data_IF_145456744090
#
_entry.id   IF_145456744090
#
_cell.length_a   1.000
_cell.length_b   1.000
_cell.length_c   1.000
_cell.angle_alpha   90.00
_cell.angle_beta   90.00
_cell.angle_gamma   90.00
#
_symmetry.space_group_name_H-M   'P 1'
#
loop_
_entity.id
_entity.type
_entity.pdbx_description
1 polymer ?
#
# COMPACT_ATOMS: atom_id res chain seq x y z
N UNK A 1 -13.01 42.68 39.08
CA UNK A 1 -12.84 41.93 40.38
C UNK A 1 -13.90 42.33 40.99
N UNK A 2 -14.41 41.01 41.69
CA UNK A 2 -15.59 40.97 42.38
C UNK A 2 -17.00 40.46 41.46
N UNK A 3 -17.35 39.30 41.36
CA UNK A 3 -18.29 38.11 42.54
C UNK A 3 -19.27 38.58 42.23
N UNK A 4 -20.17 37.94 41.48
CA UNK A 4 -20.99 36.53 42.02
C UNK A 4 -22.39 36.34 42.29
N UNK A 5 -23.06 36.22 42.20
CA UNK A 5 -24.84 36.04 42.88
C UNK A 5 -25.11 34.55 42.19
N UNK A 6 -25.68 33.78 43.37
CA UNK A 6 -26.04 32.37 43.57
C UNK A 6 -27.73 32.39 43.23
N UNK A 7 -28.41 31.10 42.64
CA UNK A 7 -29.35 30.62 43.13
C UNK A 7 -31.00 31.10 43.58
N UNK A 8 -31.83 30.71 43.03
CA UNK A 8 -32.74 30.40 43.47
C UNK A 8 -34.47 29.99 42.48
N UNK A 9 -34.61 28.42 42.84
CA UNK A 9 -35.80 27.65 42.36
C UNK A 9 -37.31 28.01 42.87
N UNK A 10 -38.28 27.80 41.89
CA UNK A 10 -39.43 27.61 42.37
C UNK A 10 -40.52 28.55 42.07
N UNK A 11 -42.11 28.10 41.48
CA UNK A 11 -43.03 26.88 41.50
C UNK A 11 -43.99 27.32 40.30
N UNK A 12 -44.11 26.36 40.11
CA UNK A 12 -45.69 26.44 39.06
C UNK A 12 -46.82 26.58 39.66
N UNK A 13 -48.37 26.88 39.32
CA UNK A 13 -49.29 26.66 39.55
C UNK A 13 -50.14 25.63 38.55
N UNK A 14 -51.21 24.78 38.70
CA UNK A 14 -51.65 24.19 37.83
C UNK A 14 -53.42 24.53 37.74
N UNK A 15 -53.71 23.94 36.74
CA UNK A 15 -55.57 23.37 36.68
C UNK A 15 -55.95 23.44 35.33
N UNK A 16 -56.48 22.57 35.09
CA UNK A 16 -57.46 22.25 33.77
C UNK A 16 -59.09 22.70 33.86
N UNK A 17 -59.83 22.63 33.11
CA UNK A 17 -61.17 22.07 32.64
C UNK A 17 -62.03 22.61 31.33
N UNK A 18 -62.79 22.08 30.98
CA UNK A 18 -63.42 22.27 29.99
C UNK A 18 -63.36 21.77 28.67
N UNK A 19 -63.70 20.68 28.44
CA UNK A 19 -64.56 19.76 26.81
C UNK A 19 -66.29 20.34 26.83
N UNK A 20 -66.73 19.87 25.62
CA UNK A 20 -66.24 19.54 24.19
C UNK A 20 -67.46 20.05 23.39
N UNK A 21 -66.62 19.99 22.14
CA UNK A 21 -67.73 20.15 20.55
C UNK A 21 -66.86 19.17 19.83
N UNK A 22 -67.20 17.77 19.38
CA UNK A 22 -67.49 17.80 18.28
C UNK A 22 -66.46 17.65 16.95
N UNK A 23 -65.91 17.05 16.45
CA UNK A 23 -65.36 16.95 14.76
C UNK A 23 -64.31 15.39 14.30
N UNK A 24 -64.90 14.53 14.11
CA UNK A 24 -64.09 13.67 12.85
C UNK A 24 -62.57 12.73 13.64
N UNK A 25 -62.63 11.92 14.03
CA UNK A 25 -61.78 10.80 14.29
C UNK A 25 -61.72 10.30 12.40
N UNK A 26 -60.14 10.06 11.79
CA UNK A 26 -59.34 9.18 11.71
C UNK A 26 -58.03 9.54 10.67
N UNK A 27 -56.99 9.39 10.64
CA UNK A 27 -55.80 8.52 10.82
C UNK A 27 -54.67 9.19 10.94
N UNK A 28 -53.58 9.64 12.12
CA UNK A 28 -51.84 9.92 11.57
C UNK A 28 -51.33 8.97 11.78
N UNK A 29 -50.66 8.78 10.84
CA UNK A 29 -49.43 7.58 10.11
C UNK A 29 -48.51 7.76 11.61
N UNK A 30 -48.10 6.90 12.07
CA UNK A 30 -46.79 6.77 13.36
C UNK A 30 -45.84 7.75 12.51
N UNK A 31 -44.92 8.45 13.65
CA UNK A 31 -43.68 8.75 12.90
C UNK A 31 -42.56 7.70 12.79
N UNK A 32 -41.94 7.57 11.42
CA UNK A 32 -40.72 6.98 11.33
C UNK A 32 -39.85 7.88 12.40
N UNK A 33 -38.78 6.60 12.84
CA UNK A 33 -38.11 6.73 14.02
C UNK A 33 -37.56 7.86 13.20
N UNK A 34 -36.49 9.50 13.32
CA UNK A 34 -35.51 9.86 13.83
C UNK A 34 -34.14 8.97 13.52
N UNK A 35 -33.62 8.35 12.10
CA UNK A 35 -32.31 7.60 12.29
C UNK A 35 -31.65 8.06 13.87
N UNK A 36 -31.41 7.47 14.48
CA UNK A 36 -30.87 7.06 15.88
C UNK A 36 -29.12 7.47 15.28
N UNK A 37 -28.49 8.70 16.37
CA UNK A 37 -27.26 8.90 16.22
C UNK A 37 -26.55 8.00 16.06
N UNK A 38 -26.89 6.86 16.39
CA UNK A 38 -25.79 5.12 16.59
C UNK A 38 -25.74 4.80 15.13
N UNK A 39 -26.52 5.37 13.85
CA UNK A 39 -26.32 4.86 12.31
C UNK A 39 -25.47 6.20 11.99
N UNK A 40 -25.31 7.33 12.60
CA UNK A 40 -24.64 8.10 11.82
C UNK A 40 -23.20 8.22 12.39
N UNK A 41 -23.00 7.66 13.69
CA UNK A 41 -21.68 7.47 14.04
C UNK A 41 -21.21 5.77 13.61
N UNK A 42 -21.43 4.94 12.59
CA UNK A 42 -21.48 3.72 12.40
C UNK A 42 -20.98 4.31 10.75
N UNK A 43 -21.51 5.68 10.62
CA UNK A 43 -20.90 6.11 9.21
C UNK A 43 -19.93 7.03 9.12
N UNK A 44 -19.59 7.10 10.38
CA UNK A 44 -18.53 7.90 10.17
C UNK A 44 -16.84 8.09 10.47
N UNK A 45 -16.83 6.46 9.95
CA UNK A 45 -15.25 5.68 10.61
C UNK A 45 -14.27 5.59 9.16
N UNK A 46 -15.04 5.59 7.82
CA UNK A 46 -14.59 5.20 6.81
C UNK A 46 -13.95 6.58 6.11
N UNK A 47 -12.24 6.64 6.33
CA UNK A 47 -11.68 8.15 5.86
C UNK A 47 -11.03 7.66 4.30
N UNK A 48 -11.13 8.63 3.38
CA UNK A 48 -10.08 8.42 2.22
C UNK A 48 -8.66 7.93 2.83
N UNK A 49 -7.88 7.14 1.97
CA UNK A 49 -6.92 7.14 2.34
C UNK A 49 -5.61 8.58 2.52
N UNK A 50 -5.15 8.36 3.61
CA UNK A 50 -4.08 9.68 3.63
C UNK A 50 -3.35 9.75 2.83
N UNK A 51 -2.75 11.05 2.56
CA UNK A 51 -1.93 11.69 1.00
C UNK A 51 -0.62 10.95 0.88
N UNK A 52 -0.08 10.62 2.12
CA UNK A 52 1.53 10.05 2.06
C UNK A 52 1.11 8.98 1.78
N UNK A 53 -0.25 7.60 2.11
CA UNK A 53 0.14 6.27 2.01
C UNK A 53 -0.41 6.43 0.27
N UNK A 54 -1.36 7.56 -0.04
CA UNK A 54 -0.93 7.47 -1.59
C UNK A 54 0.18 7.64 -2.46
N UNK A 55 1.14 8.84 -1.71
CA UNK A 55 2.50 8.58 -2.57
C UNK A 55 3.03 7.45 -2.09
N UNK A 56 2.98 7.04 -1.22
CA UNK A 56 3.55 5.61 -0.66
C UNK A 56 3.51 4.36 -1.83
N UNK A 57 2.13 4.56 -2.18
CA UNK A 57 1.55 3.62 -2.98
C UNK A 57 1.94 3.99 -4.59
N UNK A 58 2.01 5.07 -5.32
CA UNK A 58 2.60 5.55 -6.23
C UNK A 58 4.11 5.19 -6.34
N UNK A 59 4.97 5.68 -5.49
CA UNK A 59 6.48 5.20 -5.45
C UNK A 59 6.58 3.82 -5.56
N UNK A 60 5.98 3.32 -4.64
CA UNK A 60 6.31 1.39 -4.83
C UNK A 60 5.53 0.88 -6.20
N UNK A 61 4.49 1.14 -6.91
CA UNK A 61 4.00 0.73 -7.83
C UNK A 61 5.12 1.19 -9.56
N UNK A 62 5.37 2.54 -9.47
CA UNK A 62 6.44 3.30 -10.51
C UNK A 62 7.49 2.01 -10.55
N UNK A 63 8.01 2.05 -9.12
CA UNK A 63 9.31 1.46 -9.25
C UNK A 63 9.39 -0.43 -9.72
N UNK A 64 8.20 -0.54 -9.22
CA UNK A 64 7.72 -2.12 -10.09
C UNK A 64 7.55 -1.67 -11.42
N UNK A 65 7.31 -1.14 -11.75
CA UNK A 65 6.82 -0.84 -13.41
C UNK A 65 8.18 -0.77 -14.20
N UNK A 66 9.24 -0.08 -13.39
CA UNK A 66 10.13 0.36 -14.06
C UNK A 66 11.25 -1.24 -14.24
N UNK A 67 11.02 -1.59 -12.87
CA UNK A 67 11.61 -2.91 -12.64
C UNK A 67 11.24 -4.09 -13.81
N UNK A 68 10.08 -3.79 -14.24
CA UNK A 68 8.92 -4.71 -15.07
C UNK A 68 9.85 -4.67 -16.58
N UNK A 69 9.44 -3.85 -16.67
CA UNK A 69 9.23 -2.99 -18.28
C UNK A 69 11.15 -3.26 -18.47
N UNK A 70 11.81 -2.86 -18.03
CA UNK A 70 13.34 -2.65 -17.82
C UNK A 70 13.66 -4.18 -18.37
N UNK A 71 13.25 -5.00 -16.89
CA UNK A 71 13.67 -6.78 -17.10
C UNK A 71 12.83 -7.23 -18.49
N UNK A 72 11.78 -7.17 -18.98
CA UNK A 72 11.12 -7.20 -19.82
C UNK A 72 12.13 -6.70 -21.12
N UNK A 73 12.46 -5.78 -21.20
CA UNK A 73 13.14 -5.52 -22.25
C UNK A 73 14.38 -6.04 -22.46
N UNK A 74 15.28 -6.18 -21.87
CA UNK A 74 16.35 -6.92 -21.42
C UNK A 74 16.55 -8.13 -21.89
N UNK A 75 14.83 -8.99 -21.10
CA UNK A 75 14.90 -10.52 -21.78
C UNK A 75 14.44 -10.47 -23.23
N UNK A 76 13.49 -9.76 -23.80
CA UNK A 76 13.87 -9.38 -25.09
C UNK A 76 14.87 -9.20 -25.85
N UNK A 77 15.70 -8.52 -25.54
CA UNK A 77 16.92 -8.10 -25.86
C UNK A 77 18.53 -8.75 -25.96
N UNK A 78 18.83 -9.54 -25.11
CA UNK A 78 19.82 -10.25 -23.99
C UNK A 78 19.49 -11.77 -23.82
N UNK A 79 17.67 -12.24 -23.90
CA UNK A 79 17.54 -13.47 -23.22
C UNK A 79 18.09 -13.97 -21.58
N UNK A 80 18.55 -13.06 -20.98
CA UNK A 80 18.88 -13.05 -19.71
C UNK A 80 18.16 -13.82 -18.92
N UNK A 81 18.38 -15.18 -18.23
CA UNK A 81 17.08 -15.24 -17.23
C UNK A 81 17.31 -15.18 -15.81
N UNK A 82 18.55 -14.14 -15.47
CA UNK A 82 18.03 -13.96 -14.14
C UNK A 82 16.79 -12.46 -14.22
N UNK A 83 16.62 -12.33 -15.36
CA UNK A 83 15.34 -10.93 -15.35
C UNK A 83 15.71 -9.89 -14.79
N UNK A 84 16.74 -9.46 -14.25
CA UNK A 84 17.15 -8.00 -14.01
C UNK A 84 17.18 -6.80 -14.34
N UNK A 85 15.82 -6.27 -13.21
CA UNK A 85 15.24 -4.80 -14.07
C UNK A 85 15.93 -3.71 -12.86
N UNK A 86 16.18 -2.22 -13.25
CA UNK A 86 16.39 -1.48 -12.68
C UNK A 86 15.63 -0.33 -12.16
N UNK A 87 15.37 0.46 -10.92
CA UNK A 87 14.76 1.74 -11.09
C UNK A 87 16.11 2.24 -9.99
N UNK A 88 15.63 3.24 -9.36
CA UNK A 88 16.57 4.00 -8.61
C UNK A 88 15.35 5.25 -7.35
N UNK A 89 16.08 5.63 -6.28
CA UNK A 89 15.58 6.42 -5.67
C UNK A 89 14.93 7.50 -5.79
N UNK A 90 15.48 7.91 -6.55
CA UNK A 90 15.17 8.83 -7.36
C UNK A 90 13.97 8.80 -8.11
N UNK A 91 13.94 8.08 -8.85
CA UNK A 91 12.56 7.84 -9.86
C UNK A 91 11.49 7.64 -8.90
N UNK A 92 11.72 6.93 -7.68
CA UNK A 92 10.60 6.48 -7.27
C UNK A 92 9.83 7.52 -6.26
N UNK A 93 10.66 9.13 -5.76
CA UNK A 93 10.25 9.92 -5.57
C UNK A 93 9.79 11.10 -7.12
N UNK A 94 9.89 10.90 -8.27
CA UNK A 94 9.31 11.30 -9.04
C UNK A 94 8.12 10.52 -9.42
N UNK A 95 7.89 9.09 -9.60
CA UNK A 95 6.49 8.52 -9.99
C UNK A 95 5.36 8.75 -8.60
N UNK A 96 6.14 8.82 -7.49
CA UNK A 96 5.01 9.45 -6.28
C UNK A 96 5.23 10.91 -6.59
N UNK A 97 5.52 11.84 -6.82
CA UNK A 97 4.65 13.07 -7.44
C UNK A 97 4.11 13.27 -9.07
N UNK A 98 4.25 12.50 -9.70
CA UNK A 98 3.95 12.27 -10.84
C UNK A 98 2.32 12.03 -11.22
N UNK A 99 2.74 10.73 -9.86
CA UNK A 99 1.22 9.98 -10.00
C UNK A 99 -0.16 10.67 -9.34
N UNK A 100 0.62 11.48 -7.90
CA UNK A 100 -0.24 12.56 -7.47
C UNK A 100 -0.50 13.48 -8.12
N UNK A 101 0.05 14.16 -8.87
CA UNK A 101 -0.84 15.18 -9.94
C UNK A 101 -1.50 14.78 -10.84
N UNK A 102 -0.94 13.20 -11.97
CA UNK A 102 -1.92 12.59 -12.73
C UNK A 102 -3.31 12.51 -11.88
N UNK A 103 -3.53 12.15 -10.42
CA UNK A 103 -4.73 11.65 -9.95
C UNK A 103 -5.59 12.97 -9.87
N UNK A 104 -4.89 14.21 -9.77
CA UNK A 104 -5.55 15.28 -9.38
C UNK A 104 -6.07 15.84 -10.73
N UNK A 105 -5.54 15.60 -11.94
CA UNK A 105 -6.10 15.75 -13.07
C UNK A 105 -7.06 14.86 -13.75
N UNK A 106 -7.00 13.56 -13.05
CA UNK A 106 -7.99 12.55 -13.13
C UNK A 106 -9.32 12.66 -12.53
N UNK A 107 -9.22 13.44 -10.87
CA UNK A 107 -10.82 13.89 -10.64
C UNK A 107 -11.16 15.09 -11.15
N UNK A 108 -10.96 16.01 -11.97
CA UNK A 108 -11.12 16.79 -12.97
C UNK A 108 -12.56 16.12 -14.11
N UNK A 109 -11.97 14.75 -14.02
CA UNK A 109 -13.09 13.60 -14.87
C UNK A 109 -14.55 14.82 -14.90
N UNK A 110 -15.06 15.40 -13.68
CA UNK A 110 -16.41 15.74 -13.33
C UNK A 110 -16.73 16.71 -14.51
N UNK A 111 -15.91 17.51 -14.74
CA UNK A 111 -15.79 18.65 -16.01
C UNK A 111 -16.12 17.50 -17.69
N UNK A 112 -15.76 16.83 -17.69
CA UNK A 112 -15.98 15.81 -19.00
C UNK A 112 -17.22 14.90 -18.89
N UNK A 113 -17.79 15.24 -18.16
CA UNK A 113 -19.06 14.04 -17.91
C UNK A 113 -20.23 13.79 -18.96
N UNK A 114 -20.10 15.31 -20.22
CA UNK A 114 -20.50 14.70 -21.66
C UNK A 114 -19.67 13.75 -22.11
N UNK A 115 -18.84 13.60 -22.31
CA UNK A 115 -18.05 12.64 -23.14
C UNK A 115 -16.62 11.99 -22.38
N UNK A 116 -17.45 10.47 -21.72
CA UNK A 116 -16.10 10.57 -20.87
C UNK A 116 -15.07 9.53 -21.20
N UNK A 117 -15.56 8.60 -22.51
CA UNK A 117 -14.48 8.19 -23.50
C UNK A 117 -13.63 9.11 -24.07
N UNK A 118 -13.71 10.19 -24.83
CA UNK A 118 -12.34 11.33 -24.79
C UNK A 118 -11.81 11.45 -23.42
N UNK A 119 -11.80 11.82 -22.20
CA UNK A 119 -11.29 11.82 -21.09
C UNK A 119 -9.87 10.75 -20.74
N UNK A 120 -10.54 9.20 -21.02
CA UNK A 120 -9.98 8.15 -20.89
C UNK A 120 -9.20 7.68 -21.84
N UNK A 121 -9.83 8.18 -22.79
CA UNK A 121 -8.90 7.18 -24.20
C UNK A 121 -7.58 8.41 -25.02
N UNK A 122 -8.28 9.36 -24.74
CA UNK A 122 -7.78 10.79 -25.28
C UNK A 122 -7.00 11.68 -24.78
N UNK A 123 -7.70 12.53 -23.84
CA UNK A 123 -7.16 13.58 -23.19
C UNK A 123 -6.27 13.04 -21.51
N UNK A 124 -6.53 11.96 -21.17
CA UNK A 124 -5.18 11.35 -19.64
C UNK A 124 -4.40 10.76 -20.16
N UNK A 125 -4.42 10.13 -21.49
CA UNK A 125 -3.43 9.25 -22.13
C UNK A 125 -2.04 10.58 -22.52
N UNK A 126 -2.47 11.79 -23.24
CA UNK A 126 -1.94 12.28 -24.13
C UNK A 126 -1.48 13.47 -22.61
N UNK A 127 -1.89 13.62 -21.71
CA UNK A 127 -1.12 14.31 -20.50
C UNK A 127 -0.02 13.27 -19.73
N UNK A 128 -0.62 12.00 -20.05
CA UNK A 128 0.50 11.29 -19.00
C UNK A 128 2.05 10.76 -20.01
N UNK A 129 1.69 10.57 -21.15
CA UNK A 129 2.76 10.64 -22.34
C UNK A 129 3.25 11.78 -22.01
N UNK A 130 2.93 13.08 -22.12
CA UNK A 130 3.62 14.25 -22.00
C UNK A 130 4.20 14.25 -21.01
N UNK A 131 3.90 14.07 -20.06
CA UNK A 131 4.67 14.23 -18.60
C UNK A 131 5.83 12.91 -18.45
N UNK A 132 5.78 11.83 -18.78
CA UNK A 132 6.81 10.86 -19.13
C UNK A 132 7.66 11.26 -20.25
N UNK A 133 7.63 12.02 -20.98
CA UNK A 133 8.37 12.59 -22.10
C UNK A 133 9.70 13.66 -21.64
N UNK A 134 8.83 14.45 -20.78
CA UNK A 134 9.41 15.73 -19.76
C UNK A 134 10.41 15.29 -18.81
N UNK A 135 10.00 13.71 -17.74
CA UNK A 135 11.06 13.11 -17.22
C UNK A 135 11.70 12.25 -17.35
N UNK A 136 11.43 11.73 -19.34
CA UNK A 136 12.68 11.30 -19.64
C UNK A 136 13.68 11.88 -20.28
N UNK A 137 13.87 13.16 -20.59
CA UNK A 137 14.20 14.10 -21.09
C UNK A 137 14.79 15.52 -20.04
N UNK A 138 14.22 15.34 -18.92
CA UNK A 138 14.87 15.62 -17.54
C UNK A 138 16.47 14.60 -17.35
N UNK A 139 15.72 13.31 -17.25
CA UNK A 139 17.13 12.27 -16.87
C UNK A 139 18.46 12.75 -18.09
N UNK A 140 17.73 13.07 -19.23
CA UNK A 140 18.90 12.78 -20.30
C UNK A 140 19.21 14.18 -20.43
N UNK A 141 18.94 15.33 -20.22
CA UNK A 141 19.50 16.53 -20.42
C UNK A 141 21.01 16.71 -20.13
N UNK A 142 22.05 15.37 -19.88
CA UNK A 142 23.01 15.14 -19.98
C UNK A 142 23.71 15.44 -21.36
N UNK A 143 22.81 14.23 -22.58
CA UNK A 143 23.41 14.15 -23.93
C UNK A 143 21.91 13.93 -24.75
N UNK A 144 21.71 14.72 -25.60
CA UNK A 144 20.32 14.58 -26.35
C UNK A 144 19.02 14.60 -26.63
N UNK A 145 18.25 15.37 -27.11
CA UNK A 145 16.90 14.77 -26.87
C UNK A 145 16.46 13.68 -27.67
N UNK A 146 16.04 12.67 -27.05
CA UNK A 146 15.91 11.32 -27.88
C UNK A 146 14.52 11.30 -28.13
N UNK A 147 14.50 10.93 -29.70
CA UNK A 147 13.29 10.93 -30.17
C UNK A 147 12.14 9.35 -29.79
N UNK A 148 11.29 9.29 -29.11
CA UNK A 148 10.85 8.39 -28.71
C UNK A 148 10.79 7.23 -30.01
N UNK A 149 10.79 6.19 -29.54
CA UNK A 149 10.44 5.08 -30.38
C UNK A 149 8.84 5.02 -30.40
N UNK A 150 8.31 4.58 -31.70
CA UNK A 150 6.71 4.48 -31.73
C UNK A 150 6.42 3.11 -30.97
N UNK A 151 7.35 1.95 -30.52
CA UNK A 151 6.86 1.14 -29.72
C UNK A 151 6.87 1.67 -28.15
N UNK A 152 7.55 2.84 -28.06
CA UNK A 152 7.74 3.34 -26.09
C UNK A 152 6.66 3.84 -26.29
N UNK A 153 5.92 5.14 -27.34
CA UNK A 153 5.19 5.85 -27.08
C UNK A 153 3.85 4.54 -26.88
N UNK A 154 3.81 3.68 -27.66
CA UNK A 154 2.49 2.55 -27.74
C UNK A 154 2.49 1.53 -26.06
N UNK A 155 4.14 1.78 -25.51
CA UNK A 155 4.01 1.02 -23.95
C UNK A 155 3.56 2.24 -22.78
N UNK A 156 3.56 3.51 -23.15
CA UNK A 156 3.06 4.08 -22.30
C UNK A 156 2.06 4.91 -22.49
N UNK A 157 1.09 4.79 -23.71
CA UNK A 157 -0.12 4.61 -23.72
C UNK A 157 -0.81 3.33 -23.70
N UNK A 158 -0.42 2.41 -23.64
CA UNK A 158 -1.40 1.31 -22.57
C UNK A 158 -1.04 1.56 -21.33
N UNK A 159 0.31 2.00 -20.47
CA UNK A 159 0.44 2.04 -19.22
C UNK A 159 -0.88 3.48 -18.81
N UNK A 160 -0.97 4.43 -19.79
CA UNK A 160 -1.50 5.49 -19.70
C UNK A 160 -3.26 4.82 -19.23
N UNK A 161 -3.59 3.90 -20.23
CA UNK A 161 -4.85 3.57 -19.98
C UNK A 161 -5.24 2.37 -18.79
N UNK A 162 -3.85 1.64 -18.32
CA UNK A 162 -3.76 0.87 -17.25
C UNK A 162 -4.48 1.99 -15.93
N UNK A 163 -3.14 3.04 -15.93
CA UNK A 163 -3.53 3.99 -15.15
C UNK A 163 -5.00 4.36 -14.27
N UNK A 164 -5.61 5.36 -15.75
CA UNK A 164 -6.96 5.82 -15.65
C UNK A 164 -7.63 4.53 -14.95
N UNK A 165 -7.51 3.59 -15.91
CA UNK A 165 -8.73 2.29 -15.82
C UNK A 165 -8.93 1.58 -14.77
N UNK A 166 -7.73 0.99 -13.99
CA UNK A 166 -7.32 0.02 -13.02
C UNK A 166 -6.82 0.74 -11.69
N UNK A 167 -5.54 1.35 -12.09
CA UNK A 167 -4.86 1.96 -10.67
C UNK A 167 -5.41 3.25 -10.18
N UNK A 168 -6.02 4.02 -10.49
CA UNK A 168 -6.23 5.33 -9.87
C UNK A 168 -8.10 4.91 -9.55
N UNK A 169 -8.73 3.93 -10.23
CA UNK A 169 -10.08 3.12 -9.58
C UNK A 169 -9.79 2.44 -8.60
N UNK A 170 -8.67 1.53 -8.77
CA UNK A 170 -8.32 0.95 -7.47
C UNK A 170 -8.46 1.60 -6.30
N UNK A 171 -7.48 2.26 -6.34
CA UNK A 171 -6.93 3.34 -5.21
C UNK A 171 -7.95 4.18 -4.77
N UNK A 172 -9.02 4.69 -5.39
CA UNK A 172 -9.96 5.31 -5.16
C UNK A 172 -11.19 4.91 -4.13
N UNK A 173 -10.96 3.06 -4.33
CA UNK A 173 -11.65 1.85 -3.43
C UNK A 173 -11.08 1.88 -2.22
N UNK A 174 -9.96 1.81 -2.23
CA UNK A 174 -9.34 1.73 -0.63
C UNK A 174 -9.76 2.74 0.04
N UNK A 175 -10.47 1.93 0.94
CA UNK A 175 -10.86 3.23 2.49
C UNK A 175 -10.40 2.73 3.67
N UNK A 176 -9.51 3.32 4.90
CA UNK A 176 -8.94 3.32 5.61
C UNK A 176 -9.84 3.61 7.15
N UNK A 177 -9.95 3.02 7.70
CA UNK A 177 -10.15 2.87 9.31
C UNK A 177 -9.25 3.22 10.10
N UNK A 178 -9.34 4.15 10.52
CA UNK A 178 -8.34 4.68 11.65
C UNK A 178 -8.58 3.80 13.13
N UNK A 179 -8.36 2.74 13.77
CA UNK A 179 -8.44 2.07 14.65
C UNK A 179 -7.38 2.93 15.92
N UNK A 180 -8.18 3.50 16.44
CA UNK A 180 -7.73 4.17 17.86
C UNK A 180 -7.51 3.15 18.92
N UNK A 181 -6.12 3.00 19.20
CA UNK A 181 -6.22 2.16 20.31
C UNK A 181 -6.33 2.54 21.43
N UNK A 182 -7.98 2.37 22.41
CA UNK A 182 -8.43 2.83 23.10
C UNK A 182 -7.63 1.58 24.53
N UNK A 183 -6.83 1.98 25.39
CA UNK A 183 -6.52 1.35 26.22
C UNK A 183 -7.82 0.49 27.05
N UNK A 184 -7.76 -0.77 27.09
CA UNK A 184 -8.76 -1.60 27.64
C UNK A 184 -8.91 -1.36 28.81
N UNK A 185 -10.23 -0.61 29.22
CA UNK A 185 -10.64 -0.33 30.77
C UNK A 185 -11.24 -1.89 30.77
N UNK A 186 -11.05 -2.64 31.70
CA UNK A 186 -11.77 -3.75 31.92
C UNK A 186 -13.30 -3.73 32.83
N UNK A 187 -13.88 -4.24 31.77
CA UNK A 187 -14.92 -4.66 33.08
C UNK A 187 -15.87 -5.99 31.71
N UNK A 188 -16.16 -6.86 32.41
CA UNK A 188 -17.41 -7.75 32.49
C UNK A 188 -18.29 -8.63 31.17
N UNK A 189 -17.46 -9.65 30.96
CA UNK A 189 -18.69 -10.49 30.09
C UNK A 189 -19.26 -10.14 29.04
N UNK A 190 -19.08 -10.95 27.88
CA UNK A 190 -19.78 -11.06 26.72
C UNK A 190 -19.34 -11.58 25.61
N UNK A 191 -19.38 -12.81 25.29
CA UNK A 191 -18.65 -13.80 23.77
C UNK A 191 -18.58 -12.51 22.69
N UNK A 192 -17.62 -11.67 22.39
CA UNK A 192 -17.30 -10.86 21.03
C UNK A 192 -16.74 -11.89 19.98
N UNK A 193 -17.78 -12.95 19.81
CA UNK A 193 -17.60 -13.63 18.42
C UNK A 193 -17.13 -11.85 16.98
N UNK A 194 -15.74 -12.00 17.09
CA UNK A 194 -15.51 -11.04 15.94
C UNK A 194 -15.40 -11.83 14.67
N UNK A 195 -16.67 -11.55 14.08
CA UNK A 195 -17.12 -11.78 12.95
C UNK A 195 -15.90 -11.80 11.59
N UNK A 196 -16.11 -12.92 10.54
CA UNK A 196 -15.22 -12.63 9.68
C UNK A 196 -14.93 -11.09 8.91
N UNK A 197 -13.25 -10.82 9.35
CA UNK A 197 -13.00 -9.78 9.05
C UNK A 197 -12.56 -9.99 7.22
N UNK A 198 -13.52 -9.46 6.70
CA UNK A 198 -13.45 -9.70 4.97
C UNK A 198 -11.94 -8.88 4.48
N UNK A 199 -10.63 -9.56 5.19
CA UNK A 199 -9.18 -9.11 5.00
C UNK A 199 -9.59 -8.92 3.30
N UNK A 200 -8.58 -8.15 2.91
CA UNK A 200 -8.42 -7.70 1.51
C UNK A 200 -7.69 -9.12 0.84
N UNK A 201 -8.37 -9.56 -0.39
CA UNK A 201 -7.97 -10.37 -0.71
C UNK A 201 -6.41 -11.30 -1.00
N UNK A 202 -6.24 -12.29 -1.00
CA UNK A 202 -4.97 -13.07 -0.22
C UNK A 202 -4.13 -12.87 -1.81
N UNK A 203 -4.53 -12.82 -3.06
CA UNK A 203 -3.60 -12.53 -4.04
C UNK A 203 -3.28 -10.60 -3.85
N UNK A 204 -4.16 -9.93 -3.61
CA UNK A 204 -3.93 -8.62 -3.71
C UNK A 204 -2.87 -8.20 -2.66
N UNK A 205 -2.77 -9.17 -1.20
CA UNK A 205 -1.64 -8.76 -0.34
C UNK A 205 -0.94 -8.92 -0.81
N UNK A 206 -0.15 -10.57 -1.16
CA UNK A 206 0.46 -11.15 -2.24
C UNK A 206 1.06 -9.87 -3.14
N UNK A 207 0.63 -9.73 -3.88
CA UNK A 207 0.90 -8.48 -4.96
C UNK A 207 1.75 -7.46 -4.52
N UNK A 208 0.93 -6.74 -3.05
CA UNK A 208 1.26 -5.71 -2.70
C UNK A 208 2.42 -6.32 -2.19
N UNK A 209 3.13 -7.18 -1.90
CA UNK A 209 4.26 -7.82 -0.85
C UNK A 209 5.33 -8.29 -1.51
N UNK A 210 5.01 -8.64 -3.16
CA UNK A 210 5.51 -8.23 -4.39
C UNK A 210 6.69 -7.01 -4.43
N UNK A 211 5.55 -6.23 -4.82
CA UNK A 211 5.59 -4.95 -5.29
C UNK A 211 6.72 -4.22 -3.85
N UNK A 212 6.22 -4.43 -2.71
CA UNK A 212 6.84 -4.03 -1.96
C UNK A 212 8.71 -4.26 -1.33
N UNK A 213 8.23 -5.74 -2.15
CA UNK A 213 9.67 -6.12 -1.83
C UNK A 213 10.67 -5.47 -2.66
N UNK A 214 10.00 -5.34 -4.02
CA UNK A 214 10.91 -4.92 -5.14
C UNK A 214 11.25 -2.75 -4.42
N UNK A 215 10.71 -2.74 -3.88
CA UNK A 215 10.80 -1.20 -3.30
C UNK A 215 12.34 -1.88 -1.98
N UNK A 216 12.10 -2.55 -1.63
CA UNK A 216 12.79 -2.69 -0.47
C UNK A 216 14.08 -3.42 -0.96
N UNK A 217 14.15 -4.05 -2.09
CA UNK A 217 15.53 -4.64 -2.83
C UNK A 217 16.14 -3.44 -3.76
N UNK A 218 15.61 -2.42 -4.43
CA UNK A 218 15.79 -1.53 -5.06
C UNK A 218 16.88 -0.59 -3.94
N UNK A 219 16.05 -0.10 -2.91
CA UNK A 219 16.34 0.51 -1.47
C UNK A 219 17.85 0.30 -1.41
N UNK A 220 17.57 -1.07 -0.97
CA UNK A 220 18.88 -2.15 -0.72
C UNK A 220 19.90 -1.64 -1.38
N UNK A 221 20.08 -2.23 -2.36
CA UNK A 221 21.18 -2.62 -3.62
C UNK A 221 21.15 -0.71 -4.22
N UNK A 222 20.46 0.17 -3.93
CA UNK A 222 21.19 1.92 -4.16
C UNK A 222 21.68 2.30 -2.71
N UNK A 223 21.26 2.08 -1.56
CA UNK A 223 22.09 2.23 0.16
C UNK A 223 23.59 1.86 -0.22
N UNK A 224 23.59 0.57 -0.61
CA UNK A 224 24.82 -0.54 -0.98
C UNK A 224 25.78 -0.02 -2.09
N UNK A 225 25.26 0.46 -2.86
CA UNK A 225 26.16 0.34 -4.43
C UNK A 225 26.81 2.33 -3.59
N UNK A 226 26.04 2.54 -2.97
CA UNK A 226 25.83 4.04 -2.62
C UNK A 226 27.23 3.86 -1.42
N UNK A 227 27.57 3.29 -0.28
CA UNK A 227 28.47 3.19 0.79
C UNK A 227 29.24 2.40 0.44
N UNK A 228 29.24 1.32 -0.53
CA UNK A 228 30.44 0.74 -1.03
C UNK A 228 31.16 0.62 -2.45
N UNK A 229 30.66 1.66 -2.87
CA UNK A 229 31.21 2.20 -4.52
C UNK A 229 31.13 3.64 -5.04
N UNK A 230 30.64 4.10 -3.30
CA UNK A 230 30.54 5.48 -3.66
C UNK A 230 29.01 6.18 -5.00
N UNK A 231 28.48 5.44 -5.42
CA UNK A 231 27.80 5.68 -6.61
C UNK A 231 26.30 6.44 -6.10
N UNK A 232 26.85 8.09 -6.37
CA UNK A 232 25.54 9.11 -6.39
C UNK A 232 24.70 8.70 -7.23
N UNK A 233 24.93 8.03 -7.59
CA UNK A 233 23.27 7.80 -9.02
C UNK A 233 21.73 7.26 -7.75
N UNK A 234 22.07 6.79 -7.16
CA UNK A 234 21.49 6.08 -6.17
C UNK A 234 20.86 5.48 -7.29
N UNK A 235 21.08 4.79 -7.85
CA UNK A 235 20.59 3.32 -8.99
C UNK A 235 20.39 1.70 -8.13
N UNK A 236 19.74 1.21 -8.33
CA UNK A 236 18.93 -0.46 -7.62
C UNK A 236 18.72 -0.61 -8.50
N UNK A 237 18.47 -2.17 -8.00
CA UNK A 237 18.52 -3.50 -8.97
C UNK A 237 18.02 -4.82 -8.48
N UNK A 238 17.08 -5.02 -9.22
CA UNK A 238 16.19 -6.24 -8.73
C UNK A 238 15.57 -7.51 -9.52
N UNK A 239 15.77 -8.75 -9.27
CA UNK A 239 15.48 -9.42 -10.32
C UNK A 239 13.70 -10.27 -10.21
N UNK A 240 13.03 -10.43 -11.44
CA UNK A 240 11.90 -10.58 -11.36
C UNK A 240 11.93 -11.89 -10.59
N UNK A 241 12.34 -12.77 -10.18
CA UNK A 241 12.16 -13.76 -9.09
C UNK A 241 11.91 -13.40 -7.65
N UNK A 242 12.51 -12.30 -8.12
CA UNK A 242 12.52 -11.70 -6.12
C UNK A 242 11.08 -11.41 -6.06
N UNK A 243 10.46 -10.92 -7.18
CA UNK A 243 8.69 -10.88 -6.56
C UNK A 243 8.02 -11.83 -5.83
N UNK A 244 8.52 -12.94 -6.76
CA UNK A 244 7.76 -14.14 -5.97
C UNK A 244 8.34 -14.51 -5.04
N UNK A 245 9.81 -14.37 -4.81
CA UNK A 245 10.36 -14.82 -3.53
C UNK A 245 9.50 -14.10 -2.22
N UNK A 246 10.11 -12.65 -2.72
CA UNK A 246 9.39 -11.62 -1.48
C UNK A 246 7.93 -11.87 -0.94
N UNK A 247 6.61 -11.80 -2.37
CA UNK A 247 5.95 -11.20 -2.18
C UNK A 247 5.39 -12.84 -1.66
N UNK A 248 5.93 -13.79 -1.86
CA UNK A 248 5.49 -15.44 -1.25
C UNK A 248 5.83 -15.53 0.64
N UNK A 249 7.17 -15.14 0.67
CA UNK A 249 7.92 -15.03 1.90
C UNK A 249 7.36 -13.88 3.00
N UNK A 250 6.44 -13.02 2.71
CA UNK A 250 6.05 -11.50 3.49
C UNK A 250 4.92 -12.08 3.44
N UNK A 251 4.08 -13.04 2.92
CA UNK A 251 2.62 -13.38 2.64
C UNK A 251 2.28 -14.85 4.00
N UNK A 252 3.63 -15.80 3.63
CA UNK A 252 3.52 -16.79 4.44
C UNK A 252 3.69 -16.18 6.11
N UNK A 253 5.39 -14.81 6.01
CA UNK A 253 5.15 -14.24 7.38
C UNK A 253 4.12 -13.91 8.19
N UNK A 254 3.33 -13.31 7.21
CA UNK A 254 1.89 -12.48 7.87
C UNK A 254 1.21 -13.54 8.32
N UNK A 255 1.20 -15.14 7.83
CA UNK A 255 -0.19 -15.77 8.21
C UNK A 255 0.89 -16.61 9.83
N UNK A 256 2.07 -16.43 9.66
CA UNK A 256 2.93 -16.54 10.76
C UNK A 256 2.93 -15.69 12.15
N UNK A 257 2.58 -14.29 11.57
CA UNK A 257 2.69 -13.79 12.60
C UNK A 257 0.95 -13.54 13.37
N UNK A 258 -0.39 -13.74 12.14
CA UNK A 258 -1.37 -13.99 12.55
C UNK A 258 -1.51 -15.22 13.87
N UNK A 259 -1.17 -16.55 13.19
CA UNK A 259 -1.17 -17.30 14.12
C UNK A 259 -0.26 -17.15 15.65
N UNK A 260 0.94 -17.12 15.55
CA UNK A 260 1.68 -16.54 16.97
C UNK A 260 1.10 -15.34 17.88
N UNK A 261 0.93 -14.63 16.60
CA UNK A 261 0.49 -13.16 17.47
C UNK A 261 -0.99 -13.66 18.05
N UNK A 262 -2.67 -13.76 17.59
CA UNK A 262 -3.90 -13.96 18.25
C UNK A 262 -4.02 -15.57 18.66
N UNK A 263 -3.17 -16.58 18.30
CA UNK A 263 -3.72 -17.58 18.89
C UNK A 263 -2.72 -17.83 19.64
N UNK A 264 -1.64 -17.65 19.80
CA UNK A 264 -0.57 -17.90 21.04
C UNK A 264 0.08 -16.83 21.91
N UNK A 265 -0.86 -15.87 21.68
CA UNK A 265 -0.20 -14.66 22.58
C UNK A 265 1.14 -14.25 22.49
N UNK A 266 2.23 -14.48 21.45
CA UNK A 266 3.36 -14.44 21.90
C UNK A 266 3.92 -12.79 21.30
N UNK A 267 4.77 -12.57 22.11
CA UNK A 267 5.08 -11.18 21.90
C UNK A 267 6.02 -10.87 21.14
N UNK A 268 6.64 -9.99 20.26
CA UNK A 268 7.48 -9.85 18.86
C UNK A 268 9.08 -9.90 19.00
N UNK A 269 9.72 -10.41 20.10
CA UNK A 269 10.94 -10.72 20.74
C UNK A 269 10.68 -12.39 20.39
N UNK A 270 9.92 -13.30 20.88
CA UNK A 270 9.75 -14.60 20.25
C UNK A 270 9.53 -14.83 19.14
N UNK A 271 8.80 -13.98 18.28
CA UNK A 271 8.52 -14.12 17.07
C UNK A 271 9.49 -14.00 15.85
N UNK A 272 10.18 -12.77 15.95
CA UNK A 272 11.65 -13.06 15.37
C UNK A 272 12.27 -13.47 14.98
N UNK A 273 13.05 -14.76 15.78
CA UNK A 273 14.05 -15.61 15.81
C UNK A 273 13.15 -16.84 14.56
N UNK A 274 12.09 -16.68 14.43
CA UNK A 274 11.39 -17.89 13.51
C UNK A 274 11.12 -17.53 12.66
N UNK A 275 11.05 -15.70 12.08
CA UNK A 275 10.88 -14.95 10.95
C UNK A 275 12.06 -15.16 10.15
N UNK A 276 13.04 -14.94 11.14
CA UNK A 276 14.92 -14.85 10.71
C UNK A 276 15.01 -16.05 10.19
N UNK A 277 15.03 -17.36 10.70
CA UNK A 277 14.87 -18.55 10.44
C UNK A 277 14.18 -18.93 9.08
N UNK A 278 13.13 -18.50 8.98
CA UNK A 278 12.21 -18.72 7.98
C UNK A 278 12.93 -18.12 6.53
N UNK A 279 13.14 -17.17 6.90
CA UNK A 279 13.76 -15.97 5.56
C UNK A 279 14.72 -16.42 4.98
N UNK A 280 15.69 -16.74 6.04
CA UNK A 280 17.45 -17.76 5.34
C UNK A 280 16.94 -19.20 4.95
N UNK A 281 15.88 -19.84 5.24
CA UNK A 281 15.21 -21.45 4.37
C UNK A 281 14.62 -20.55 3.10
N UNK A 282 14.02 -19.65 3.30
CA UNK A 282 12.96 -19.41 1.81
C UNK A 282 14.35 -18.64 0.91
N UNK A 283 15.09 -17.78 1.04
CA UNK A 283 16.11 -17.58 0.23
C UNK A 283 17.30 -18.61 -0.13
N UNK A 284 17.43 -19.38 0.69
CA UNK A 284 18.22 -20.55 0.35
C UNK A 284 17.40 -21.49 -0.82
N UNK A 285 16.28 -21.68 -0.17
CA UNK A 285 15.40 -22.93 -1.12
C UNK A 285 15.12 -21.96 -2.36
N UNK A 286 15.03 -20.69 -2.55
CA UNK A 286 14.75 -20.02 -3.22
C UNK A 286 15.75 -20.13 -4.61
N UNK A 287 17.11 -19.70 -3.49
CA UNK A 287 18.57 -20.11 -4.34
C UNK A 287 18.87 -21.15 -4.69
N UNK A 288 18.31 -22.94 -4.04
CA UNK A 288 18.57 -23.77 -5.29
C UNK A 288 18.01 -23.73 -6.24
N UNK A 289 16.48 -23.41 -6.34
CA UNK A 289 15.27 -23.47 -7.41
C UNK A 289 16.10 -22.98 -8.34
N UNK A 290 16.52 -21.45 -8.62
CA UNK A 290 16.81 -20.30 -9.45
C UNK A 290 18.19 -20.90 -9.69
N UNK A 291 19.14 -21.45 -8.86
CA UNK A 291 20.45 -22.45 -9.84
C UNK A 291 20.18 -23.07 -10.24
N UNK A 292 19.49 -24.12 -10.40
CA UNK A 292 18.89 -24.83 -11.43
C UNK A 292 18.86 -24.18 -12.90
N UNK A 293 18.53 -23.33 -13.04
CA UNK A 293 17.91 -22.32 -14.27
C UNK A 293 18.63 -21.32 -14.71
N UNK A 294 20.02 -21.20 -13.97
CA UNK A 294 20.80 -20.15 -13.70
C UNK A 294 20.13 -18.92 -14.11
N UNK A 295 19.22 -18.79 -13.02
CA UNK A 295 18.24 -17.53 -12.68
C UNK A 295 18.77 -17.13 -11.69
N UNK A 296 19.74 -17.27 -10.86
CA UNK A 296 19.99 -16.95 -9.42
C UNK A 296 20.66 -15.75 -9.81
N UNK A 297 20.37 -14.14 -9.25
CA UNK A 297 20.77 -13.41 -9.27
C UNK A 297 22.03 -12.57 -8.16
N UNK A 298 22.13 -13.72 -7.16
CA UNK A 298 23.02 -13.59 -6.16
C UNK A 298 23.82 -14.67 -5.96
N UNK A 299 25.13 -13.76 -5.74
CA UNK A 299 25.96 -15.09 -5.00
C UNK A 299 26.90 -14.34 -3.71
N UNK A 300 26.55 -15.15 -2.66
CA UNK A 300 27.41 -14.75 -1.63
C UNK A 300 28.91 -15.18 -1.12
N UNK A 301 29.05 -16.22 -2.07
CA UNK A 301 30.50 -17.08 -2.34
C UNK A 301 31.61 -16.32 -1.55
N UNK A 302 31.72 -15.05 -1.98
CA UNK A 302 33.20 -14.04 -1.41
C UNK A 302 32.96 -13.35 0.21
N UNK A 303 32.00 -13.38 0.54
CA UNK A 303 31.43 -13.22 1.68
C UNK A 303 31.90 -14.12 3.21
N UNK A 304 32.40 -14.32 4.22
CA UNK A 304 32.28 -15.25 5.09
C UNK A 304 31.64 -15.43 5.88
N UNK A 305 31.48 -16.91 6.26
CA UNK A 305 30.48 -17.39 6.54
C UNK A 305 29.39 -17.71 5.94
N UNK A 306 29.57 -17.87 4.69
CA UNK A 306 28.50 -17.91 3.49
C UNK A 306 28.14 -19.78 3.61
N UNK A 307 26.65 -19.77 3.16
CA UNK A 307 26.51 -21.29 2.48
C UNK A 307 26.07 -21.64 1.34
N UNK A 308 27.01 -22.76 0.68
CA UNK A 308 26.80 -22.49 -0.50
C UNK A 308 26.52 -21.54 -1.69
N UNK A 309 27.31 -20.04 -0.77
CA UNK A 309 27.15 -18.65 -1.45
C UNK A 309 25.86 -18.66 -1.97
N UNK A 310 25.13 -19.16 -0.80
CA UNK A 310 23.22 -18.48 -1.16
C UNK A 310 22.73 -18.03 0.08
N UNK A 311 23.37 -18.24 1.13
CA UNK A 311 22.84 -17.22 2.12
C UNK A 311 24.03 -17.16 2.78
N UNK A 312 23.99 -15.63 3.76
CA UNK A 312 25.22 -15.38 4.22
C UNK A 312 24.61 -14.80 5.76
N UNK A 313 25.59 -15.34 6.92
CA UNK A 313 25.64 -14.96 8.35
C UNK A 313 25.36 -13.44 8.65
N UNK A 314 26.45 -13.21 7.71
CA UNK A 314 26.75 -11.54 7.83
C UNK A 314 25.65 -10.50 7.24
N UNK A 315 24.51 -11.10 6.69
CA UNK A 315 22.86 -10.10 6.52
C UNK A 315 22.01 -10.60 8.33
N UNK A 316 22.32 -11.45 9.01
CA UNK A 316 21.88 -11.24 9.88
C UNK A 316 21.45 -10.28 10.49
N UNK A 317 22.03 -9.11 10.56
CA UNK A 317 21.67 -7.58 11.12
C UNK A 317 20.50 -6.98 10.49
N UNK A 318 21.32 -6.82 9.61
CA UNK A 318 19.51 -6.80 7.83
C UNK A 318 18.78 -7.23 8.54
N UNK A 319 18.35 -8.62 8.36
CA UNK A 319 16.93 -9.45 8.60
C UNK A 319 16.46 -9.23 9.81
N UNK A 320 17.44 -8.71 10.65
CA UNK A 320 16.41 -8.41 12.81
C UNK A 320 15.90 -7.38 12.04
N UNK A 321 16.59 -6.50 10.88
CA UNK A 321 16.03 -5.09 11.22
C UNK A 321 14.42 -5.02 10.05
N UNK A 322 14.49 -5.91 9.23
CA UNK A 322 13.83 -6.21 8.30
C UNK A 322 12.87 -6.79 9.08
N UNK A 323 12.84 -8.20 10.14
CA UNK A 323 11.99 -8.81 10.60
C UNK A 323 10.87 -8.28 11.80
N UNK A 324 11.98 -7.03 12.18
CA UNK A 324 11.07 -6.27 12.86
C UNK A 324 9.99 -5.17 11.85
N UNK A 325 10.57 -4.50 10.76
CA UNK A 325 10.06 -4.03 9.52
C UNK A 325 8.42 -4.80 9.43
N UNK A 326 8.53 -6.02 8.86
CA UNK A 326 8.07 -6.49 8.76
C UNK A 326 6.70 -7.04 9.67
N UNK A 327 7.15 -7.05 11.13
CA UNK A 327 5.86 -6.90 12.22
C UNK A 327 5.10 -6.20 12.46
N UNK A 328 5.98 -4.36 12.55
CA UNK A 328 5.23 -3.49 12.43
C UNK A 328 4.10 -3.72 11.26
N UNK A 329 5.00 -3.47 10.07
CA UNK A 329 4.09 -3.59 9.35
C UNK A 329 2.60 -4.77 9.28
N UNK A 330 3.28 -5.54 9.87
CA UNK A 330 2.12 -6.81 9.45
C UNK A 330 0.87 -6.13 10.84
N UNK A 331 0.93 -5.23 11.66
CA UNK A 331 0.15 -4.94 12.83
C UNK A 331 -0.50 -3.48 12.46
N UNK A 332 0.12 -2.82 11.40
CA UNK A 332 -0.08 -1.98 10.88
C UNK A 332 -1.32 -1.52 9.64
N UNK A 333 -1.40 -3.10 9.16
CA UNK A 333 -1.54 -3.94 8.06
C UNK A 333 -3.12 -4.08 8.21
N UNK A 334 -3.43 -4.79 9.75
CA UNK A 334 -4.37 -5.57 10.30
C UNK A 334 -5.10 -4.02 10.98
N UNK A 335 -4.18 -3.25 12.11
CA UNK A 335 -5.19 -2.33 12.54
C UNK A 335 -5.61 -1.47 11.16
N UNK A 336 -5.01 -0.98 9.95
CA UNK A 336 -5.93 0.06 9.22
C UNK A 336 -6.56 -1.08 8.02
N UNK A 337 -6.44 -1.89 7.46
CA UNK A 337 -7.17 -2.80 6.23
C UNK A 337 -8.11 -3.79 6.79
N UNK A 338 -9.12 -3.64 7.35
CA UNK A 338 -10.03 -4.53 7.33
C UNK A 338 -11.19 -3.86 6.66
N UNK A 339 -11.79 -4.47 5.61
CA UNK A 339 -12.76 -3.83 4.62
C UNK A 339 -14.10 -2.88 5.35
#
# INVERSE_FOLDING_TARGET
GAQSDLFSWGDCPPVHSGEPASGLKTARMPLLPEPSRQSADAAQTLRELPRWMRLYFYGMHGVTLDVLLSSVHRLLNSRDPKLVGFSSVYLCVVHSLTHFALEKIYSQKRCFRGRPVVFHLVFYPSVYIGLQILIGNIHTLTEQVKVVSGTQLAVHYMLALYFAQVFHRGLSRLQYHPSCPEPIRGSGSGTHVQGPFHSLPGFVRFLFFGMHGFLDEVLFTSVFNLVEKSDRTLSGHTSLWSFLMYGSCSFVVEKLYLHLHFSRGWGTWRRLPLYICFIYTWEFSWGLVLRQFDACSWDYSHYPHNFMGLITLLYLPGWVCLSLYQDVLSNVLDLYFIP
#
